data_IF_168620352540
#
_entry.id   IF_168620352540
#
_cell.length_a   1.000
_cell.length_b   1.000
_cell.length_c   1.000
_cell.angle_alpha   90.00
_cell.angle_beta   90.00
_cell.angle_gamma   90.00
#
_symmetry.space_group_name_H-M   'P 1'
#
loop_
_entity.id
_entity.type
_entity.pdbx_description
1 polymer ?
#
# COMPACT_ATOMS: atom_id res chain seq x y z
N UNK A 1 34.57 8.01 -51.98
CA UNK A 1 32.89 8.41 -51.27
C UNK A 1 31.98 8.04 -51.96
N UNK A 2 31.61 6.90 -50.74
CA UNK A 2 30.60 6.44 -51.65
C UNK A 2 28.84 6.87 -50.81
N UNK A 3 28.55 8.28 -51.44
CA UNK A 3 26.96 8.91 -50.70
C UNK A 3 25.80 7.90 -51.15
N UNK A 4 25.40 7.19 -49.33
CA UNK A 4 24.23 6.14 -49.44
C UNK A 4 22.91 6.96 -49.44
N UNK A 5 22.37 6.97 -50.30
CA UNK A 5 20.76 7.94 -50.23
C UNK A 5 20.14 6.53 -49.71
N UNK A 6 19.97 7.59 -48.07
CA UNK A 6 18.86 6.98 -47.43
C UNK A 6 17.47 7.14 -47.88
N UNK A 7 16.72 6.48 -48.23
CA UNK A 7 15.25 6.39 -48.69
C UNK A 7 14.36 7.09 -47.25
N UNK A 8 13.60 8.23 -47.56
CA UNK A 8 13.12 9.40 -46.76
C UNK A 8 11.83 7.76 -45.65
N UNK A 9 11.30 7.41 -47.18
CA UNK A 9 10.27 6.55 -46.42
C UNK A 9 10.58 5.37 -45.48
N UNK A 10 12.15 5.00 -45.41
CA UNK A 10 12.07 3.88 -44.24
C UNK A 10 12.93 4.45 -43.39
N UNK A 11 12.86 6.07 -43.07
CA UNK A 11 13.21 6.62 -41.87
C UNK A 11 11.53 6.86 -41.22
N UNK A 12 10.98 7.39 -41.98
CA UNK A 12 9.81 7.41 -41.28
C UNK A 12 9.06 6.26 -40.50
N UNK A 13 8.98 5.06 -41.56
CA UNK A 13 8.65 3.60 -41.04
C UNK A 13 9.57 3.26 -39.50
N UNK A 14 10.89 3.83 -39.62
CA UNK A 14 11.60 3.24 -38.32
C UNK A 14 11.31 4.52 -37.08
N UNK A 15 10.99 5.46 -37.26
CA UNK A 15 10.31 6.51 -36.48
C UNK A 15 8.96 6.17 -35.96
N UNK A 16 8.07 5.69 -36.96
CA UNK A 16 6.93 5.30 -36.00
C UNK A 16 6.74 3.80 -35.51
N UNK A 17 7.64 3.21 -35.67
CA UNK A 17 7.98 1.75 -34.98
C UNK A 17 8.23 1.96 -33.89
N UNK A 18 9.31 3.14 -33.66
CA UNK A 18 9.60 3.46 -32.35
C UNK A 18 9.08 4.12 -31.62
N UNK A 19 8.13 4.97 -32.32
CA UNK A 19 7.31 5.35 -31.63
C UNK A 19 5.80 4.83 -30.77
N UNK A 20 5.84 3.49 -31.61
CA UNK A 20 4.62 2.62 -30.92
C UNK A 20 5.66 1.69 -30.02
N UNK A 21 7.19 1.10 -29.98
CA UNK A 21 7.47 0.31 -29.43
C UNK A 21 7.95 1.05 -27.69
N UNK A 22 8.02 2.70 -27.73
CA UNK A 22 8.25 3.35 -26.16
C UNK A 22 6.82 3.32 -26.16
N UNK A 23 5.99 3.12 -26.61
CA UNK A 23 4.24 3.94 -26.13
C UNK A 23 4.12 2.64 -25.44
N UNK A 24 4.23 1.38 -25.97
CA UNK A 24 4.02 0.27 -25.41
C UNK A 24 4.73 -0.09 -24.14
N UNK A 25 6.56 0.04 -23.97
CA UNK A 25 6.79 0.22 -23.31
C UNK A 25 5.78 0.58 -21.91
N UNK A 26 6.51 2.11 -21.95
CA UNK A 26 5.30 3.16 -21.32
C UNK A 26 4.68 2.38 -20.86
N UNK A 27 2.98 1.81 -21.55
CA UNK A 27 2.01 1.15 -20.65
C UNK A 27 2.86 -0.08 -20.16
N UNK A 28 3.40 -0.63 -20.60
CA UNK A 28 4.20 -1.94 -19.77
C UNK A 28 4.51 -2.16 -18.26
N UNK A 29 5.71 -0.57 -18.42
CA UNK A 29 6.10 -0.22 -17.17
C UNK A 29 5.29 0.20 -16.51
N UNK A 30 4.41 1.29 -16.59
CA UNK A 30 2.80 1.17 -15.79
C UNK A 30 2.10 0.40 -15.22
N UNK A 31 2.21 -0.34 -16.16
CA UNK A 31 1.07 -1.81 -15.13
C UNK A 31 2.48 -2.62 -14.13
N UNK A 32 3.36 -2.43 -14.35
CA UNK A 32 4.88 -3.14 -13.49
C UNK A 32 5.16 -2.70 -12.06
N UNK A 33 4.95 -1.20 -12.36
CA UNK A 33 5.78 -0.28 -11.04
C UNK A 33 4.55 -0.23 -9.99
N UNK A 34 3.51 -0.56 -10.07
CA UNK A 34 2.16 -0.53 -9.21
C UNK A 34 2.23 -1.97 -8.59
N UNK A 35 3.10 -2.35 -7.72
CA UNK A 35 2.86 -3.47 -6.72
C UNK A 35 2.33 -4.99 -7.46
N UNK A 36 3.20 -5.49 -8.70
CA UNK A 36 3.10 -6.32 -9.44
C UNK A 36 3.05 -7.94 -8.50
N UNK A 37 2.28 -8.26 -7.17
CA UNK A 37 2.14 -9.33 -6.19
C UNK A 37 0.94 -8.95 -5.50
N UNK A 38 0.09 -7.94 -5.87
CA UNK A 38 -0.77 -7.71 -4.82
C UNK A 38 -2.37 -7.77 -5.27
N UNK A 39 -2.34 -9.11 -5.98
CA UNK A 39 -3.93 -9.47 -6.25
C UNK A 39 -4.90 -9.79 -5.41
N UNK A 40 -4.60 -10.00 -4.22
CA UNK A 40 -5.22 -9.80 -2.59
C UNK A 40 -5.80 -8.49 -1.89
N UNK A 41 -4.55 -7.18 -2.12
CA UNK A 41 -4.78 -6.39 -1.39
C UNK A 41 -5.49 -5.31 -1.96
N UNK A 42 -6.43 -4.54 -1.38
CA UNK A 42 -7.44 -3.44 -1.53
C UNK A 42 -6.74 -2.32 -1.13
N UNK A 43 -6.68 -1.20 -2.00
CA UNK A 43 -6.12 0.08 -1.23
C UNK A 43 -7.92 0.52 -0.29
N UNK A 44 -7.37 0.85 0.56
CA UNK A 44 -8.62 1.30 1.58
C UNK A 44 -8.55 2.69 2.14
N UNK A 45 -7.48 3.45 2.03
CA UNK A 45 -7.21 4.63 2.94
C UNK A 45 -5.98 5.09 1.78
N UNK A 46 -6.06 6.76 1.67
CA UNK A 46 -4.40 7.23 1.66
C UNK A 46 -4.48 8.63 2.63
N UNK A 47 -3.93 8.34 3.19
CA UNK A 47 -3.52 9.45 4.34
C UNK A 47 -2.06 10.80 3.71
N UNK A 48 -2.96 11.87 4.78
CA UNK A 48 -3.04 13.00 3.86
C UNK A 48 -2.16 13.74 5.14
N UNK A 49 -1.54 14.88 5.54
CA UNK A 49 -1.21 16.16 6.44
C UNK A 49 -2.37 16.83 6.28
N UNK A 50 -2.41 17.64 7.31
CA UNK A 50 -3.66 18.78 7.33
C UNK A 50 -3.36 19.81 6.14
N UNK A 51 -1.88 20.12 5.33
CA UNK A 51 -2.40 20.53 4.10
C UNK A 51 -2.50 19.83 2.90
N UNK A 52 -2.73 18.90 3.06
CA UNK A 52 -2.90 17.89 1.92
C UNK A 52 -1.85 16.97 1.33
N UNK A 53 -0.74 17.21 1.86
CA UNK A 53 0.63 16.47 1.24
C UNK A 53 0.06 15.23 1.51
N UNK A 54 0.28 13.65 0.77
CA UNK A 54 -0.08 12.49 1.02
C UNK A 54 1.39 11.98 2.14
N UNK A 55 0.97 11.21 2.77
CA UNK A 55 2.08 10.55 3.50
C UNK A 55 2.32 9.00 3.78
N UNK A 56 1.01 8.35 3.08
CA UNK A 56 1.26 7.08 3.17
C UNK A 56 -0.56 6.42 2.53
N UNK A 57 -0.02 5.08 2.02
CA UNK A 57 -1.55 4.32 1.61
C UNK A 57 -1.95 3.27 2.60
N UNK A 58 -3.09 2.82 2.91
CA UNK A 58 -3.30 1.77 3.22
C UNK A 58 -4.05 0.30 2.94
N UNK A 59 -3.29 -0.77 2.93
CA UNK A 59 -3.56 -1.40 1.83
C UNK A 59 -4.16 -2.29 2.74
N UNK A 60 -5.46 -3.60 2.90
CA UNK A 60 -5.32 -4.68 2.99
C UNK A 60 -5.47 -5.70 2.41
N UNK A 61 -5.56 -7.18 2.83
CA UNK A 61 -6.58 -8.27 2.24
C UNK A 61 -7.52 -8.41 3.21
N UNK A 62 -8.58 -8.51 2.24
CA UNK A 62 -9.90 -8.94 3.50
C UNK A 62 -9.98 -10.64 3.39
N UNK A 63 -10.61 -10.62 4.43
CA UNK A 63 -10.64 -12.28 4.87
C UNK A 63 -12.45 -12.46 4.73
N UNK A 64 -13.09 -11.39 4.78
CA UNK A 64 -14.41 -11.12 4.09
C UNK A 64 -14.65 -9.79 3.55
N UNK A 65 -15.66 -9.97 2.47
CA UNK A 65 -16.03 -8.52 1.59
C UNK A 65 -16.64 -7.70 2.70
N UNK A 66 -16.55 -7.50 4.12
CA UNK A 66 -17.48 -6.63 4.52
C UNK A 66 -16.35 -6.36 6.08
N UNK A 67 -15.21 -5.44 5.63
CA UNK A 67 -14.25 -4.71 6.21
C UNK A 67 -13.58 -5.65 7.63
N UNK A 68 -13.68 -7.15 7.39
CA UNK A 68 -12.75 -8.02 8.02
C UNK A 68 -11.35 -8.17 7.67
N UNK A 69 -9.89 -7.72 7.66
CA UNK A 69 -9.08 -8.11 7.31
C UNK A 69 -8.03 -8.76 8.00
N UNK A 70 -7.33 -9.73 7.18
CA UNK A 70 -6.15 -10.22 7.97
C UNK A 70 -4.86 -9.92 8.02
N UNK A 71 -4.27 -9.41 6.95
CA UNK A 71 -3.14 -8.64 6.72
C UNK A 71 -3.80 -7.09 6.21
N UNK A 72 -2.79 -6.13 6.98
CA UNK A 72 -3.15 -4.55 6.64
C UNK A 72 -0.94 -4.12 6.08
N UNK A 73 -0.93 -3.42 5.61
CA UNK A 73 -0.10 -2.63 4.91
C UNK A 73 -0.11 -0.91 4.54
N UNK A 74 0.83 -0.67 5.32
CA UNK A 74 0.95 0.95 5.46
C UNK A 74 2.48 1.16 4.58
N UNK A 75 2.44 1.98 3.58
CA UNK A 75 3.20 2.53 2.92
C UNK A 75 3.16 3.57 2.70
N UNK A 76 4.63 4.29 2.71
CA UNK A 76 4.91 5.51 1.92
C UNK A 76 4.77 6.00 0.84
N UNK A 77 4.69 6.76 0.35
CA UNK A 77 5.36 7.69 -1.12
C UNK A 77 6.00 7.17 -2.15
N UNK A 78 6.83 6.41 -1.35
CA UNK A 78 7.89 5.77 -2.02
C UNK A 78 7.67 3.84 -2.10
N UNK A 79 6.46 3.48 -1.29
CA UNK A 79 6.37 2.11 -1.39
C UNK A 79 7.04 1.56 -0.52
N UNK A 80 7.71 2.17 0.55
CA UNK A 80 8.70 1.35 1.69
C UNK A 80 7.71 1.26 2.91
N UNK A 81 7.83 -0.13 3.35
CA UNK A 81 6.88 -0.53 4.12
C UNK A 81 7.00 0.29 5.20
N UNK A 82 6.01 1.32 5.92
CA UNK A 82 5.80 1.80 7.36
C UNK A 82 5.53 0.98 7.82
N UNK A 83 4.67 -0.08 7.85
CA UNK A 83 3.68 -0.78 9.23
C UNK A 83 3.13 -2.12 8.02
N UNK A 84 3.07 -2.81 9.33
CA UNK A 84 2.68 -3.99 9.01
C UNK A 84 1.61 -4.76 10.06
N UNK A 85 0.51 -5.27 10.12
CA UNK A 85 -0.47 -5.75 10.89
C UNK A 85 -1.08 -7.19 10.11
N UNK A 86 -0.57 -8.51 10.39
CA UNK A 86 -1.05 -9.47 10.03
C UNK A 86 -1.19 -10.70 11.27
N UNK A 87 -1.55 -11.87 11.28
CA UNK A 87 -1.77 -13.35 12.21
C UNK A 87 -0.44 -13.46 13.15
N UNK A 88 1.01 -12.85 12.45
CA UNK A 88 2.02 -13.08 13.48
C UNK A 88 2.64 -11.82 14.22
N UNK A 89 1.66 -10.72 13.77
CA UNK A 89 2.00 -9.59 15.00
C UNK A 89 1.72 -8.31 13.92
N UNK A 90 2.17 -7.02 14.93
CA UNK A 90 2.27 -5.59 14.56
C UNK A 90 3.87 -5.57 14.56
N UNK A 91 4.35 -5.10 13.03
CA UNK A 91 5.21 -4.80 12.73
C UNK A 91 5.57 -2.86 12.30
N UNK A 92 6.02 -2.63 13.47
CA UNK A 92 6.81 -1.18 12.69
C UNK A 92 8.25 -0.98 11.68
N UNK A 93 8.14 -0.23 10.80
CA UNK A 93 9.02 -0.51 10.20
C UNK A 93 10.45 -0.35 10.12
N UNK A 94 10.74 0.56 11.26
CA UNK A 94 12.10 0.98 11.88
C UNK A 94 12.93 0.04 12.96
N UNK A 95 12.01 -0.58 13.55
CA UNK A 95 12.23 -1.38 15.02
C UNK A 95 12.04 -2.89 14.57
N UNK A 96 11.24 -3.42 13.81
CA UNK A 96 11.02 -5.59 13.68
C UNK A 96 10.04 -5.74 15.30
N UNK A 97 9.95 -4.41 15.93
CA UNK A 97 8.95 -4.68 17.40
C UNK A 97 8.06 -5.44 16.97
N UNK A 98 7.75 -6.85 17.52
CA UNK A 98 6.26 -7.26 17.78
C UNK A 98 5.68 -6.58 18.56
N UNK A 99 4.85 -5.49 18.56
CA UNK A 99 4.39 -4.53 19.46
C UNK A 99 2.66 -5.46 20.23
N UNK A 100 2.64 -6.22 19.52
CA UNK A 100 1.29 -7.06 20.27
C UNK A 100 1.17 -8.31 20.04
N UNK A 101 0.93 -9.78 20.81
CA UNK A 101 1.40 -11.01 20.38
C UNK A 101 0.07 -11.25 20.31
N UNK A 102 -0.27 -11.48 18.69
CA UNK A 102 -1.85 -12.06 18.68
C UNK A 102 -1.97 -13.85 19.27
N UNK A 103 -2.96 -13.86 19.58
CA UNK A 103 -3.75 -15.01 20.70
C UNK A 103 -4.13 -16.07 19.30
N UNK A 104 -3.42 -17.65 19.95
CA UNK A 104 -4.30 -18.12 18.56
C UNK A 104 -5.88 -18.06 18.02
N UNK A 105 -6.50 -17.48 18.66
CA UNK A 105 -8.04 -17.50 18.28
C UNK A 105 -8.56 -16.04 17.81
N UNK A 106 -6.95 -15.81 16.77
CA UNK A 106 -7.28 -14.42 15.98
C UNK A 106 -7.52 -14.64 14.75
N UNK A 107 -9.05 -14.50 14.33
CA UNK A 107 -9.58 -14.66 12.98
C UNK A 107 -9.05 -13.65 11.76
N UNK A 108 -8.88 -12.53 12.35
CA UNK A 108 -9.28 -11.12 11.81
C UNK A 108 -8.51 -9.91 12.09
N UNK A 109 -8.91 -8.89 11.67
CA UNK A 109 -8.99 -7.61 11.96
C UNK A 109 -10.12 -6.65 11.86
N UNK A 110 -10.24 -5.82 12.37
CA UNK A 110 -11.05 -4.81 11.84
C UNK A 110 -10.59 -3.45 12.09
N UNK A 111 -10.90 -2.88 10.47
CA UNK A 111 -10.66 -1.44 10.07
C UNK A 111 -11.23 -0.02 10.14
N UNK A 112 -11.65 0.95 11.07
CA UNK A 112 -12.35 2.00 11.24
C UNK A 112 -11.08 3.29 11.23
N UNK A 113 -11.31 3.90 9.84
CA UNK A 113 -10.81 5.10 9.44
C UNK A 113 -11.54 6.21 10.38
N UNK A 114 -10.65 7.58 11.36
CA UNK A 114 -10.85 7.97 12.01
C UNK A 114 -11.10 9.64 11.34
N UNK A 115 -9.41 10.18 11.18
CA UNK A 115 -8.72 10.84 10.62
C UNK A 115 -8.43 10.72 9.25
N UNK A 116 -8.17 11.63 8.51
CA UNK A 116 -7.03 11.86 7.20
C UNK A 116 -5.66 10.91 7.56
N UNK A 117 -5.47 11.40 8.75
CA UNK A 117 -3.98 11.09 9.52
C UNK A 117 -4.18 9.92 10.51
N UNK A 118 -5.02 9.65 10.97
CA UNK A 118 -5.27 8.13 11.75
C UNK A 118 -6.53 7.21 11.13
N UNK A 119 -6.63 6.16 12.25
CA UNK A 119 -7.77 5.14 12.29
C UNK A 119 -7.05 4.28 13.38
N UNK A 120 -8.18 3.32 13.28
CA UNK A 120 -8.10 2.27 14.74
C UNK A 120 -8.47 0.95 14.10
N UNK A 121 -7.72 -0.19 14.63
CA UNK A 121 -7.37 -1.42 14.80
C UNK A 121 -7.94 -2.26 15.70
N UNK A 122 -9.18 -2.76 15.63
CA UNK A 122 -9.91 -4.23 16.87
C UNK A 122 -9.85 -5.42 16.32
N UNK A 123 -9.39 -5.84 17.23
CA UNK A 123 -9.28 -7.79 17.11
C UNK A 123 -10.55 -8.18 17.07
N UNK A 124 -10.79 -9.00 15.54
CA UNK A 124 -12.21 -9.60 15.36
C UNK A 124 -11.57 -12.05 15.72
N UNK A 125 -13.37 -11.95 15.72
CA UNK A 125 -13.59 -13.69 16.13
C UNK A 125 -13.66 -14.21 15.05
N UNK A 126 -13.99 -15.61 14.99
CA UNK A 126 -14.46 -16.14 13.79
C UNK A 126 -15.91 -15.79 13.14
N UNK A 127 -16.01 -15.24 13.98
CA UNK A 127 -17.69 -14.75 13.11
C UNK A 127 -17.99 -13.10 12.46
N UNK A 128 -16.22 -12.49 13.03
CA UNK A 128 -16.66 -11.41 12.21
C UNK A 128 -16.58 -10.03 13.02
N UNK A 129 -17.26 -10.52 14.50
CA UNK A 129 -17.64 -9.86 15.43
C UNK A 129 -16.21 -8.80 16.50
N UNK A 130 -16.10 -7.99 16.69
CA UNK A 130 -15.19 -7.28 17.67
C UNK A 130 -14.86 -7.81 18.84
N UNK A 131 -13.81 -8.43 19.20
CA UNK A 131 -13.96 -8.93 20.84
C UNK A 131 -12.42 -7.98 21.25
N UNK A 132 -11.82 -7.05 21.31
CA UNK A 132 -10.94 -6.53 21.90
C UNK A 132 -11.28 -4.77 21.67
N UNK A 133 -10.97 -4.12 23.07
CA UNK A 133 -10.97 -2.67 22.56
C UNK A 133 -10.30 -2.03 21.41
N UNK A 134 -10.56 -0.60 20.98
CA UNK A 134 -10.19 -0.53 20.01
C UNK A 134 -8.31 0.22 19.82
N UNK A 135 -7.70 -0.13 18.86
CA UNK A 135 -6.12 0.33 19.42
C UNK A 135 -5.82 1.64 17.86
N UNK A 136 -5.56 3.12 18.66
CA UNK A 136 -5.65 4.16 18.07
C UNK A 136 -4.15 4.22 17.23
N UNK A 137 -3.85 3.88 16.06
CA UNK A 137 -2.94 4.68 14.65
C UNK A 137 -2.89 5.78 14.59
N UNK A 138 -1.64 6.66 14.95
CA UNK A 138 -1.62 8.13 14.40
C UNK A 138 -0.90 8.45 13.49
N UNK A 139 -0.55 9.54 12.49
CA UNK A 139 0.56 9.57 12.32
C UNK A 139 1.02 10.99 13.02
N UNK A 140 2.56 10.63 13.24
CA UNK A 140 3.51 11.40 14.16
C UNK A 140 4.03 12.45 13.28
N UNK A 141 3.69 13.92 13.44
CA UNK A 141 4.25 14.82 12.46
C UNK A 141 5.79 14.81 12.75
N UNK A 142 6.24 15.16 13.92
CA UNK A 142 7.60 14.84 14.50
C UNK A 142 8.44 14.06 14.05
N UNK A 143 8.31 13.10 13.71
CA UNK A 143 8.92 11.70 13.87
C UNK A 143 8.74 11.03 12.75
N UNK A 144 7.50 11.36 11.49
CA UNK A 144 7.35 11.28 10.60
C UNK A 144 7.06 10.09 10.40
N UNK A 145 6.15 9.11 11.20
CA UNK A 145 6.18 7.96 11.41
C UNK A 145 4.83 7.74 11.99
N UNK A 146 4.18 6.77 11.76
CA UNK A 146 2.72 6.29 12.74
C UNK A 146 2.90 5.69 13.88
N UNK A 147 2.33 5.71 14.61
CA UNK A 147 2.73 5.48 16.47
C UNK A 147 1.36 5.39 16.78
N UNK A 148 1.31 4.17 17.94
CA UNK A 148 0.64 3.91 18.74
C UNK A 148 0.03 4.68 19.71
N UNK A 149 -1.53 5.26 19.99
CA UNK A 149 -1.57 6.31 20.63
C UNK A 149 -2.94 5.06 21.96
N UNK A 150 -2.31 4.40 22.90
CA UNK A 150 -2.85 3.86 23.86
C UNK A 150 -3.20 5.42 24.92
N UNK A 151 -4.67 5.00 24.79
CA UNK A 151 -5.14 5.55 25.91
C UNK A 151 -5.54 4.80 27.66
#
# INVERSE_FOLDING_TARGET
MTSVKINKKIIIYVLIIVSILTSIYIVLRKNSDSLSNQDAYQLVHSFNEGDGKKIGDMYVKYIDNIYVFSDLYIVDPDNNILYRINKSGFFSGDSGQTEIPVSPDVYGYILSVEHNDSFGVEISDQTGVGISDNVNVMWNYDNKKFELIKF
#
